data_IF_734217274203
#
_entry.id   IF_734217274203
#
_cell.length_a   1.000
_cell.length_b   1.000
_cell.length_c   1.000
_cell.angle_alpha   90.00
_cell.angle_beta   90.00
_cell.angle_gamma   90.00
#
_symmetry.space_group_name_H-M   'P 1'
#
loop_
_entity.id
_entity.type
_entity.pdbx_description
1 polymer ?
#
# COMPACT_ATOMS: atom_id res chain seq x y z
N UNK A 1 -30.28 -9.60 -4.34
CA UNK A 1 -29.56 -9.44 -5.28
C UNK A 1 -28.66 -7.90 -5.86
N UNK A 2 -29.55 -7.33 -5.54
CA UNK A 2 -29.86 -5.99 -5.43
C UNK A 2 -28.80 -4.53 -5.06
N UNK A 3 -28.44 -5.35 -3.67
CA UNK A 3 -27.58 -4.60 -2.51
C UNK A 3 -26.42 -4.28 -3.19
N UNK A 4 -25.83 -5.61 -3.63
CA UNK A 4 -24.31 -5.81 -4.08
C UNK A 4 -23.72 -4.72 -5.27
N UNK A 5 -24.58 -4.48 -5.78
CA UNK A 5 -24.03 -3.24 -7.22
C UNK A 5 -23.94 -1.86 -6.38
N UNK A 6 -24.92 -1.62 -5.54
CA UNK A 6 -24.37 -0.49 -4.47
C UNK A 6 -23.11 -0.26 -3.99
N UNK A 7 -22.72 -1.50 -3.60
CA UNK A 7 -21.69 -1.71 -2.24
C UNK A 7 -20.41 -1.37 -3.65
N UNK A 8 -20.76 -2.23 -4.67
CA UNK A 8 -19.38 -2.33 -5.85
C UNK A 8 -18.96 -1.02 -6.14
N UNK A 9 -20.37 -0.27 -6.63
CA UNK A 9 -20.11 0.87 -7.18
C UNK A 9 -19.33 1.88 -5.93
N UNK A 10 -19.70 2.02 -4.81
CA UNK A 10 -19.02 2.42 -3.79
C UNK A 10 -17.52 2.36 -3.60
N UNK A 11 -17.48 0.56 -3.97
CA UNK A 11 -15.83 0.05 -4.33
C UNK A 11 -15.21 0.57 -5.21
N UNK A 12 -16.01 0.31 -6.01
CA UNK A 12 -14.86 1.04 -7.06
C UNK A 12 -14.60 2.52 -7.39
N UNK A 13 -15.42 3.53 -6.49
CA UNK A 13 -15.76 5.02 -6.47
C UNK A 13 -14.05 5.53 -5.37
N UNK A 14 -14.35 4.54 -4.49
CA UNK A 14 -13.04 4.39 -3.26
C UNK A 14 -12.12 4.16 -3.96
N UNK A 15 -11.75 2.96 -4.43
CA UNK A 15 -10.33 2.68 -5.77
C UNK A 15 -9.95 3.96 -6.32
N UNK A 16 -10.62 4.34 -7.33
CA UNK A 16 -10.50 5.67 -7.76
C UNK A 16 -10.33 6.84 -7.26
N UNK A 17 -10.44 6.76 -6.33
CA UNK A 17 -10.48 8.11 -5.25
C UNK A 17 -9.17 7.65 -5.00
N UNK A 18 -8.31 6.43 -4.05
CA UNK A 18 -7.08 6.17 -4.11
C UNK A 18 -5.74 6.32 -4.78
N UNK A 19 -6.82 5.83 -6.19
CA UNK A 19 -5.43 5.83 -7.10
C UNK A 19 -5.31 7.67 -7.49
N UNK A 20 -6.09 8.26 -7.43
CA UNK A 20 -5.70 9.55 -7.10
C UNK A 20 -4.50 9.93 -6.38
N UNK A 21 -5.45 10.24 -4.76
CA UNK A 21 -4.83 10.17 -3.47
C UNK A 21 -3.68 9.46 -3.82
N UNK A 22 -2.89 8.25 -3.87
CA UNK A 22 -1.85 7.73 -3.64
C UNK A 22 -0.72 8.91 -4.29
N UNK A 23 -0.18 8.81 -5.70
CA UNK A 23 0.46 9.50 -6.20
C UNK A 23 0.85 11.16 -6.38
N UNK A 24 -0.67 11.37 -5.73
CA UNK A 24 -0.27 12.75 -5.30
C UNK A 24 0.34 12.83 -3.40
N UNK A 25 0.38 12.31 -2.92
CA UNK A 25 1.16 11.57 -1.35
C UNK A 25 2.40 11.55 -1.58
N UNK A 26 2.53 10.42 -2.43
CA UNK A 26 4.06 9.98 -3.28
C UNK A 26 4.61 11.33 -3.72
N UNK A 27 4.29 11.99 -4.37
CA UNK A 27 5.40 13.37 -4.88
C UNK A 27 4.91 14.12 -3.97
N UNK A 28 4.37 14.50 -2.60
CA UNK A 28 4.87 15.16 -1.39
C UNK A 28 5.98 14.66 -0.66
N UNK A 29 5.86 13.54 -0.75
CA UNK A 29 6.80 12.79 0.32
C UNK A 29 8.26 12.75 -0.65
N UNK A 30 8.60 12.94 -1.90
CA UNK A 30 9.47 12.98 -2.80
C UNK A 30 10.17 14.98 -2.27
N UNK A 31 9.15 15.70 -2.28
CA UNK A 31 9.27 17.05 -2.57
C UNK A 31 10.17 17.19 -1.14
N UNK A 32 9.56 16.36 -0.26
CA UNK A 32 10.07 16.66 1.06
C UNK A 32 11.52 15.27 1.35
N UNK A 33 11.76 14.46 0.68
CA UNK A 33 12.72 12.92 0.98
C UNK A 33 13.99 14.20 0.78
N UNK A 34 14.42 15.25 0.68
CA UNK A 34 15.98 15.71 1.08
C UNK A 34 16.17 16.60 2.36
N UNK A 35 14.66 16.58 3.01
CA UNK A 35 14.82 17.59 4.57
C UNK A 35 14.41 16.67 5.46
N UNK A 36 13.86 15.84 5.43
CA UNK A 36 13.03 15.06 6.90
C UNK A 36 13.66 13.69 6.62
N UNK A 37 14.11 12.96 7.80
CA UNK A 37 14.02 11.59 7.86
C UNK A 37 13.01 10.60 7.50
N UNK A 38 12.80 9.94 6.61
CA UNK A 38 11.96 8.78 6.40
C UNK A 38 11.21 8.40 7.02
N UNK A 39 11.48 7.62 8.26
CA UNK A 39 11.14 7.67 9.32
C UNK A 39 9.92 8.24 9.87
N UNK A 40 10.34 9.68 10.36
CA UNK A 40 9.51 10.91 10.17
C UNK A 40 8.46 11.08 9.48
N UNK A 41 8.49 10.71 8.31
CA UNK A 41 7.54 10.70 7.49
C UNK A 41 6.30 9.83 7.15
N UNK A 42 7.08 8.33 7.86
CA UNK A 42 6.19 7.36 7.84
C UNK A 42 5.35 7.55 9.31
N UNK A 43 5.80 7.98 9.91
CA UNK A 43 5.53 7.94 11.49
C UNK A 43 4.39 9.29 11.58
N UNK A 44 4.43 10.36 10.93
CA UNK A 44 3.25 11.27 11.00
C UNK A 44 1.69 11.07 9.93
N UNK A 45 2.42 10.25 8.74
CA UNK A 45 1.39 9.62 7.98
C UNK A 45 0.50 8.85 8.79
N UNK A 46 1.34 7.80 9.33
CA UNK A 46 0.23 6.65 10.43
C UNK A 46 -0.60 7.15 11.61
N UNK A 47 0.26 8.52 12.13
CA UNK A 47 -0.26 9.31 13.04
C UNK A 47 -1.42 9.89 12.53
N UNK A 48 -1.15 10.63 11.72
CA UNK A 48 -2.62 11.42 11.06
C UNK A 48 -3.99 10.38 10.58
N UNK A 49 -3.23 9.14 10.08
CA UNK A 49 -4.25 8.25 9.75
C UNK A 49 -4.97 7.49 10.68
N UNK A 50 -4.48 7.28 11.84
CA UNK A 50 -4.78 7.08 12.98
C UNK A 50 -5.28 7.81 13.58
N UNK A 51 -5.00 9.15 13.79
CA UNK A 51 -5.68 10.35 14.37
C UNK A 51 -7.12 10.54 13.50
N UNK A 52 -7.39 10.68 12.37
CA UNK A 52 -8.67 10.59 11.38
C UNK A 52 -9.39 9.25 11.68
N UNK A 53 -9.12 8.19 11.56
CA UNK A 53 -9.94 7.07 11.66
C UNK A 53 -10.58 6.41 12.78
N UNK A 54 -9.46 6.65 13.67
CA UNK A 54 -10.08 6.24 15.34
C UNK A 54 -10.98 7.08 15.90
N UNK A 55 -11.43 8.47 15.44
CA UNK A 55 -12.62 8.63 16.28
C UNK A 55 -13.98 8.22 15.45
N UNK A 56 -13.63 8.02 14.09
CA UNK A 56 -14.70 7.00 12.84
C UNK A 56 -14.90 6.13 13.07
N UNK A 57 -13.77 5.18 13.74
CA UNK A 57 -14.07 3.94 14.39
C UNK A 57 -15.13 3.58 15.56
N UNK A 58 -14.54 4.39 16.62
CA UNK A 58 -15.36 4.97 17.87
C UNK A 58 -16.87 5.15 17.46
N UNK A 59 -17.50 6.06 16.53
CA UNK A 59 -18.27 6.57 16.24
C UNK A 59 -18.92 5.66 15.88
N UNK A 60 -18.67 4.60 14.99
CA UNK A 60 -19.15 3.16 14.10
C UNK A 60 -19.11 2.38 15.20
N UNK A 61 -18.47 1.94 16.66
CA UNK A 61 -18.52 1.12 17.50
C UNK A 61 -17.66 -0.20 16.88
N UNK A 62 -16.32 -0.10 15.90
CA UNK A 62 -15.96 -0.86 15.21
C UNK A 62 -14.09 -0.75 16.02
N UNK A 63 -14.70 -0.51 16.99
CA UNK A 63 -13.07 -0.18 18.31
C UNK A 63 -12.69 -1.81 18.44
N UNK A 64 -11.33 -2.75 17.50
CA UNK A 64 -11.31 -4.00 18.39
C UNK A 64 -9.81 -3.29 18.81
N UNK A 65 -10.11 -4.33 19.96
CA UNK A 65 -8.55 -4.15 20.54
C UNK A 65 -7.76 -5.47 20.08
N UNK A 66 -6.48 -5.04 19.48
CA UNK A 66 -6.29 -6.22 18.70
C UNK A 66 -5.26 -7.07 20.29
N UNK A 67 -5.25 -8.12 20.08
CA UNK A 67 -4.66 -9.56 21.23
C UNK A 67 -3.07 -9.53 20.44
N UNK A 68 -2.30 -10.04 21.12
CA UNK A 68 -0.85 -10.13 21.43
C UNK A 68 -0.10 -10.31 20.34
N UNK A 69 -0.51 -11.34 19.92
CA UNK A 69 -0.45 -11.83 18.01
C UNK A 69 -0.84 -11.21 16.75
N UNK A 70 -1.70 -10.48 16.88
CA UNK A 70 -2.35 -8.94 16.35
C UNK A 70 -1.20 -7.72 16.50
N UNK A 71 -1.09 -7.53 17.65
CA UNK A 71 0.13 -6.26 18.28
C UNK A 71 1.49 -6.24 17.33
N UNK A 72 1.84 -8.14 17.45
CA UNK A 72 2.77 -8.58 16.63
C UNK A 72 2.73 -8.58 15.24
N UNK A 73 2.32 -8.87 14.47
CA UNK A 73 2.00 -8.51 12.97
C UNK A 73 1.46 -7.37 12.70
N UNK A 74 1.40 -6.35 13.13
CA UNK A 74 1.30 -4.86 13.50
C UNK A 74 2.59 -4.19 13.09
N UNK A 75 3.19 -4.75 14.19
CA UNK A 75 4.84 -4.43 14.66
C UNK A 75 5.73 -5.02 13.24
N UNK A 76 5.57 -5.96 12.91
CA UNK A 76 6.46 -6.79 10.99
C UNK A 76 5.74 -6.24 10.32
N UNK A 77 4.63 -6.06 10.40
CA UNK A 77 3.79 -5.16 9.02
C UNK A 77 5.17 -3.94 8.50
N UNK A 78 4.99 -3.01 10.34
CA UNK A 78 5.39 -1.25 10.07
C UNK A 78 7.04 -1.72 9.86
N UNK A 79 7.88 -2.38 10.18
CA UNK A 79 9.63 -3.04 9.99
C UNK A 79 9.64 -3.00 9.08
N UNK A 80 8.78 -3.51 8.47
CA UNK A 80 9.15 -4.50 6.90
C UNK A 80 8.80 -3.28 5.94
N UNK A 81 8.04 -2.20 6.04
CA UNK A 81 7.37 -1.19 5.68
C UNK A 81 8.62 -0.10 5.60
N UNK A 82 9.40 0.05 7.05
CA UNK A 82 10.47 0.63 7.20
C UNK A 82 11.61 0.29 6.25
N UNK A 83 11.78 -0.88 6.15
CA UNK A 83 13.13 -1.54 5.43
C UNK A 83 12.67 -1.35 3.98
N UNK A 84 11.45 -1.53 3.39
CA UNK A 84 11.38 -1.45 2.38
C UNK A 84 11.08 -0.18 1.83
N UNK A 85 11.28 1.13 2.63
CA UNK A 85 11.52 2.63 2.26
C UNK A 85 12.40 2.75 2.53
N UNK A 86 13.24 2.64 3.10
CA UNK A 86 14.62 2.91 3.37
C UNK A 86 15.63 2.27 2.30
N UNK A 87 14.94 0.92 2.04
CA UNK A 87 15.40 0.87 0.48
C UNK A 87 15.82 1.35 -0.66
N UNK A 88 14.20 1.28 -0.79
CA UNK A 88 13.48 2.76 -1.98
C UNK A 88 14.55 3.52 -2.25
N UNK A 89 14.56 4.60 -0.87
CA UNK A 89 15.58 5.76 -0.88
C UNK A 89 16.81 5.53 -1.22
N UNK A 90 17.14 4.57 -0.71
CA UNK A 90 18.88 4.30 -1.02
C UNK A 90 19.07 3.68 -2.38
N UNK A 91 17.79 3.17 -3.46
CA UNK A 91 17.99 2.88 -4.71
C UNK A 91 17.60 4.26 -5.27
N UNK A 92 16.98 4.72 -5.25
CA UNK A 92 16.68 6.36 -5.74
C UNK A 92 18.26 7.54 -5.64
N UNK A 93 18.86 7.30 -4.73
CA UNK A 93 20.26 7.68 -4.74
C UNK A 93 21.50 6.93 -5.77
N UNK A 94 20.86 6.22 -6.58
CA UNK A 94 21.88 5.40 -7.67
C UNK A 94 21.32 5.20 -8.57
N UNK A 95 19.54 5.54 -8.75
CA UNK A 95 19.20 5.81 -9.88
C UNK A 95 18.10 6.92 -10.04
N UNK A 96 18.00 7.48 -11.11
CA UNK A 96 17.05 8.35 -11.24
C UNK A 96 15.55 7.92 -11.06
N UNK A 97 14.61 8.32 -10.47
CA UNK A 97 13.07 8.24 -9.90
C UNK A 97 12.48 7.67 -11.32
N UNK A 98 12.63 7.40 -12.72
CA UNK A 98 11.66 7.07 -13.67
C UNK A 98 12.17 5.72 -13.54
N UNK A 99 13.64 5.40 -13.37
CA UNK A 99 14.10 3.73 -13.80
C UNK A 99 13.51 3.23 -12.33
N UNK A 100 13.72 3.81 -11.34
CA UNK A 100 12.93 3.22 -10.16
C UNK A 100 11.32 3.12 -10.16
N UNK A 101 10.73 3.88 -10.86
CA UNK A 101 9.18 3.49 -10.78
C UNK A 101 9.02 2.28 -12.20
N UNK A 102 9.92 2.43 -12.71
CA UNK A 102 9.83 1.65 -14.29
C UNK A 102 10.36 -0.16 -13.24
N UNK A 103 11.01 -0.31 -12.23
CA UNK A 103 11.31 -1.95 -11.67
C UNK A 103 10.26 -1.45 -10.69
N UNK A 104 9.42 -0.69 -10.41
CA UNK A 104 8.28 -0.58 -9.79
C UNK A 104 7.27 -1.38 -10.06
N UNK A 105 7.03 -1.20 -11.50
CA UNK A 105 6.09 -2.06 -12.19
C UNK A 105 6.48 -3.70 -11.55
N UNK A 106 7.44 -3.98 -11.79
CA UNK A 106 7.57 -6.05 -11.34
C UNK A 106 6.86 -6.21 -9.84
N UNK A 107 6.30 -5.16 -9.22
CA UNK A 107 5.70 -5.22 -7.94
C UNK A 107 4.38 -6.13 -7.81
N UNK A 108 3.35 -6.14 -8.72
CA UNK A 108 2.11 -6.87 -8.91
C UNK A 108 2.34 -8.19 -9.44
N UNK A 109 3.13 -8.51 -9.70
CA UNK A 109 3.51 -9.99 -10.21
C UNK A 109 4.76 -10.87 -8.78
N UNK A 110 4.84 -9.87 -8.56
CA UNK A 110 6.17 -10.27 -7.27
C UNK A 110 4.70 -10.52 -5.47
N UNK A 111 3.98 -9.64 -5.68
CA UNK A 111 2.86 -9.73 -4.76
C UNK A 111 1.59 -10.43 -5.11
N UNK A 112 1.57 -10.60 -6.24
CA UNK A 112 0.60 -11.83 -7.05
C UNK A 112 1.25 -13.27 -6.95
N UNK A 113 2.83 -13.94 -7.01
CA UNK A 113 3.51 -14.63 -6.92
C UNK A 113 3.24 -15.47 -5.16
N UNK A 114 3.62 -13.95 -4.07
CA UNK A 114 4.02 -13.86 -2.94
C UNK A 114 2.37 -14.30 -2.24
N UNK A 115 1.19 -13.67 -2.50
CA UNK A 115 -0.07 -13.75 -2.48
C UNK A 115 -0.64 -15.00 -2.30
N UNK A 116 -0.22 -15.86 -3.83
CA UNK A 116 -0.35 -17.23 -3.28
C UNK A 116 0.39 -18.44 -2.40
N UNK A 117 1.81 -18.11 -2.60
CA UNK A 117 2.75 -18.63 -2.04
C UNK A 117 1.88 -18.38 -0.38
N UNK A 118 2.06 -17.63 0.61
CA UNK A 118 1.72 -17.01 1.69
C UNK A 118 0.52 -17.40 2.28
N UNK A 119 -0.86 -16.75 1.23
CA UNK A 119 -1.77 -17.10 1.68
C UNK A 119 -2.46 -18.68 1.43
N UNK A 120 -1.81 -19.40 0.50
CA UNK A 120 -2.14 -20.81 -0.07
C UNK A 120 -3.70 -20.40 -0.93
N UNK A 121 -3.87 -19.83 -1.29
CA UNK A 121 -4.99 -19.01 -2.39
C UNK A 121 -4.42 -19.81 -3.84
N UNK A 122 -5.93 -20.18 -4.57
CA UNK A 122 -5.21 -20.38 -5.68
C UNK A 122 -5.26 -19.76 -6.76
N UNK A 123 -4.20 -18.73 -7.43
CA UNK A 123 -4.17 -17.70 -7.94
C UNK A 123 -4.60 -18.18 -9.49
N UNK A 124 -5.76 -17.95 -9.77
CA UNK A 124 -6.44 -18.36 -11.48
C UNK A 124 -5.82 -17.88 -12.53
N UNK A 125 -5.14 -18.48 -13.58
CA UNK A 125 -4.44 -18.20 -14.70
C UNK A 125 -4.70 -16.39 -15.10
N UNK A 126 -6.34 -16.01 -15.26
CA UNK A 126 -6.15 -14.51 -15.81
C UNK A 126 -5.64 -13.69 -14.83
N UNK A 127 -4.68 -13.87 -13.70
CA UNK A 127 -4.19 -13.07 -12.93
C UNK A 127 -2.86 -12.85 -13.06
N UNK A 128 -2.07 -14.16 -13.19
CA UNK A 128 -1.08 -14.11 -13.78
C UNK A 128 -1.12 -13.46 -15.25
N UNK A 129 -1.93 -13.53 -16.44
CA UNK A 129 -2.13 -13.07 -17.44
C UNK A 129 -2.24 -11.59 -17.66
N UNK A 130 -3.37 -10.96 -16.15
CA UNK A 130 -3.29 -9.81 -16.22
C UNK A 130 -2.31 -9.02 -15.82
N UNK A 131 -1.34 -9.39 -14.52
CA UNK A 131 -0.10 -8.66 -14.34
C UNK A 131 0.94 -8.95 -15.28
N UNK A 132 1.46 -9.66 -16.41
CA UNK A 132 1.82 -10.01 -17.50
C UNK A 132 1.50 -9.25 -18.67
N UNK A 133 0.53 -8.44 -18.64
CA UNK A 133 -0.04 -7.44 -19.64
C UNK A 133 0.14 -5.96 -19.13
N UNK A 134 -0.17 -5.68 -18.01
CA UNK A 134 0.17 -4.68 -16.90
C UNK A 134 1.59 -4.26 -17.05
N UNK A 135 2.78 -5.55 -16.80
CA UNK A 135 3.62 -5.53 -17.25
C UNK A 135 4.60 -4.75 -18.37
N UNK A 136 3.88 -5.47 -19.26
CA UNK A 136 4.47 -5.30 -21.19
C UNK A 136 3.87 -3.71 -21.25
N UNK A 137 3.01 -3.00 -20.51
CA UNK A 137 2.64 -1.94 -20.86
C UNK A 137 2.85 -0.64 -19.73
N UNK A 138 4.12 -1.41 -19.50
CA UNK A 138 5.00 -0.66 -17.90
C UNK A 138 6.27 0.23 -18.93
#
# INVERSE_FOLDING_TARGET
MMDNAGRMSLGILLMIGFCVLAPLQDSFAKLIGGAVAVGLVAATRFLFQAGLLLPVAMAFGWLHRPGRREIGLHLLRGALLLVATAFFFTALRFMPIVDAIAIFFVEPFILTLLGGLLLGEPIGPRRYIACGVGFAGA
#
